data_IF_235575759867
#
_entry.id   IF_235575759867
#
_cell.length_a   1.000
_cell.length_b   1.000
_cell.length_c   1.000
_cell.angle_alpha   90.00
_cell.angle_beta   90.00
_cell.angle_gamma   90.00
#
_symmetry.space_group_name_H-M   'P 1'
#
loop_
_entity.id
_entity.type
_entity.pdbx_description
1 polymer ?
#
# COMPACT_ATOMS: atom_id res chain seq x y z
N UNK A 1 -4.82 3.87 -11.33
CA UNK A 1 -4.25 2.84 -12.10
C UNK A 1 -5.28 3.31 -13.37
N UNK A 2 -5.17 2.90 -14.58
CA UNK A 2 -5.61 3.34 -15.88
C UNK A 2 -5.39 4.97 -16.27
N UNK A 3 -5.66 5.53 -15.56
CA UNK A 3 -4.90 7.46 -16.20
C UNK A 3 -3.62 7.03 -16.66
N UNK A 4 -4.15 7.54 -18.13
CA UNK A 4 -2.40 7.44 -19.15
C UNK A 4 -1.61 8.57 -18.45
N UNK A 5 -1.80 10.15 -18.11
CA UNK A 5 -1.35 10.66 -17.02
C UNK A 5 -1.18 10.60 -15.98
N UNK A 6 -1.83 9.70 -15.05
CA UNK A 6 -1.60 9.79 -13.68
C UNK A 6 -1.24 8.09 -12.83
N UNK A 7 -1.05 7.96 -13.72
CA UNK A 7 -0.75 5.93 -13.36
C UNK A 7 0.47 5.43 -13.37
N UNK A 8 1.41 6.38 -12.79
CA UNK A 8 2.87 6.26 -11.83
C UNK A 8 3.19 6.48 -10.76
N UNK A 9 4.32 6.04 -10.34
CA UNK A 9 4.82 5.81 -9.06
C UNK A 9 6.23 6.51 -8.99
N UNK A 10 6.98 6.82 -8.14
CA UNK A 10 8.58 7.55 -8.41
C UNK A 10 9.13 6.57 -6.70
N UNK A 11 9.94 5.83 -6.67
CA UNK A 11 10.31 5.07 -5.41
C UNK A 11 11.83 5.15 -5.50
N UNK A 12 12.08 5.98 -4.18
CA UNK A 12 13.67 5.56 -3.64
C UNK A 12 14.27 3.90 -3.34
N UNK A 13 15.06 4.33 -4.53
CA UNK A 13 16.04 2.54 -3.97
C UNK A 13 16.61 2.57 -3.04
N UNK A 14 16.21 1.83 -2.26
CA UNK A 14 17.06 1.21 -0.71
C UNK A 14 17.36 -0.12 -0.23
N UNK A 15 17.62 -0.82 -1.36
CA UNK A 15 17.87 -2.27 -1.97
C UNK A 15 16.93 -2.83 -1.59
N UNK A 16 16.89 -3.91 -0.98
CA UNK A 16 15.47 -5.24 -0.67
C UNK A 16 14.32 -4.77 -0.37
N UNK A 17 14.07 -3.98 0.51
CA UNK A 17 13.05 -2.95 0.74
C UNK A 17 12.14 -2.48 -0.10
N UNK A 18 12.85 -1.52 -1.40
CA UNK A 18 12.50 -1.26 -2.54
C UNK A 18 10.82 -2.20 -2.88
N UNK A 19 11.27 -3.34 -3.17
CA UNK A 19 10.05 -3.97 -3.35
C UNK A 19 8.58 -4.34 -2.48
N UNK A 20 8.53 -3.86 -1.24
CA UNK A 20 7.72 -3.15 -0.31
C UNK A 20 7.33 -1.83 -0.60
N UNK A 21 8.33 -0.67 -0.92
CA UNK A 21 7.97 0.81 -1.48
C UNK A 21 7.04 0.48 -2.55
N UNK A 22 7.30 -0.08 -3.45
CA UNK A 22 6.52 -0.27 -4.86
C UNK A 22 5.41 -0.98 -4.45
N UNK A 23 5.22 -1.79 -3.81
CA UNK A 23 4.07 -2.02 -3.43
C UNK A 23 2.68 -1.35 -2.73
N UNK A 24 3.49 -0.99 -1.77
CA UNK A 24 2.56 0.43 -1.56
C UNK A 24 1.86 1.66 -2.03
N UNK A 25 3.10 2.37 -2.91
CA UNK A 25 2.98 3.06 -3.88
C UNK A 25 1.78 2.29 -4.56
N UNK A 26 1.84 1.19 -5.63
CA UNK A 26 1.20 0.72 -6.49
C UNK A 26 -0.27 0.65 -5.57
N UNK A 27 -0.66 0.28 -4.35
CA UNK A 27 -1.62 0.26 -3.65
C UNK A 27 -2.48 1.73 -3.78
N UNK A 28 -1.53 2.80 -3.56
CA UNK A 28 -2.28 4.24 -3.54
C UNK A 28 -2.95 4.57 -5.31
N UNK A 29 -1.73 4.19 -5.92
CA UNK A 29 -2.65 4.14 -7.34
C UNK A 29 -4.12 2.70 -7.96
N UNK A 30 -4.23 1.99 -7.01
CA UNK A 30 -5.18 1.35 -6.25
C UNK A 30 -6.59 2.26 -5.77
N UNK A 31 -6.31 3.32 -5.61
CA UNK A 31 -6.87 3.99 -3.84
C UNK A 31 -7.18 3.58 -2.81
N UNK A 32 -5.95 3.09 -2.71
CA UNK A 32 -6.06 2.89 -0.88
C UNK A 32 -5.52 3.70 -0.12
N UNK A 33 -6.09 3.71 0.78
CA UNK A 33 -5.28 5.24 1.68
C UNK A 33 -4.78 4.47 2.99
N UNK A 34 -3.62 4.94 3.51
CA UNK A 34 -2.83 4.24 4.46
C UNK A 34 -3.79 3.81 5.92
N UNK A 35 -3.71 2.41 6.41
CA UNK A 35 -3.77 1.95 7.61
C UNK A 35 -4.12 3.12 8.72
N UNK A 36 -5.28 3.17 9.07
CA UNK A 36 -5.99 3.74 10.60
C UNK A 36 -5.82 5.28 10.54
N UNK A 37 -5.73 5.63 8.89
CA UNK A 37 -6.43 7.06 8.61
C UNK A 37 -7.87 7.07 7.70
N UNK A 38 -8.73 7.53 8.28
CA UNK A 38 -10.10 7.31 7.94
C UNK A 38 -10.71 6.38 7.97
N UNK A 39 -10.21 4.73 8.46
CA UNK A 39 -10.25 3.43 8.07
C UNK A 39 -10.21 2.65 9.40
N UNK A 40 -11.20 1.55 9.39
CA UNK A 40 -11.21 0.93 10.46
C UNK A 40 -9.91 0.28 10.82
N UNK A 41 -9.22 0.17 9.99
CA UNK A 41 -8.10 -0.89 10.10
C UNK A 41 -6.96 0.15 10.97
N UNK A 42 -5.97 -0.40 11.52
CA UNK A 42 -5.26 -0.07 12.91
C UNK A 42 -3.53 0.48 11.72
N UNK A 43 -3.11 1.33 12.26
CA UNK A 43 -1.80 1.06 11.81
C UNK A 43 -0.62 0.37 12.92
N UNK A 44 -0.63 -0.54 12.02
CA UNK A 44 0.34 -2.27 13.16
C UNK A 44 1.42 -2.38 11.44
N UNK A 45 2.58 -3.06 12.41
CA UNK A 45 3.63 -3.09 11.34
C UNK A 45 3.31 -4.47 10.50
N UNK A 46 3.90 -4.96 9.38
CA UNK A 46 3.85 -5.73 8.60
C UNK A 46 2.70 -5.13 7.74
N UNK A 47 1.79 -4.56 7.89
CA UNK A 47 0.69 -4.21 6.61
C UNK A 47 1.06 -3.11 5.57
N UNK A 48 0.78 -3.34 4.28
CA UNK A 48 1.83 -2.98 3.24
C UNK A 48 1.08 -1.50 3.15
N UNK A 49 -0.37 -1.20 3.26
CA UNK A 49 -0.70 -0.03 3.09
C UNK A 49 -0.25 0.80 4.83
N UNK A 50 0.79 0.21 5.80
CA UNK A 50 0.65 1.05 6.90
C UNK A 50 1.66 2.57 6.86
N UNK A 51 1.39 3.50 7.44
CA UNK A 51 2.39 4.77 6.89
C UNK A 51 3.43 4.77 7.41
N UNK A 52 3.95 3.66 8.16
CA UNK A 52 5.58 3.58 8.76
C UNK A 52 5.77 2.12 8.07
N UNK A 53 7.21 2.08 7.55
CA UNK A 53 8.01 0.76 6.70
C UNK A 53 8.26 0.14 8.18
N UNK A 54 7.35 -0.65 8.45
CA UNK A 54 8.20 -1.73 9.81
C UNK A 54 7.41 -3.15 9.37
N UNK A 55 8.34 -3.87 8.70
CA UNK A 55 8.06 -5.17 8.65
C UNK A 55 8.23 -6.22 9.40
N UNK A 56 7.52 -7.03 9.50
CA UNK A 56 7.38 -7.92 10.83
C UNK A 56 8.67 -9.29 10.63
N UNK A 57 9.49 -9.00 10.82
CA UNK A 57 10.57 -9.97 10.41
C UNK A 57 10.51 -9.96 9.07
N UNK A 58 10.48 -8.73 8.33
CA UNK A 58 10.32 -9.18 6.21
C UNK A 58 8.81 -9.54 5.95
N UNK A 59 7.80 -9.92 6.74
CA UNK A 59 6.66 -10.67 6.43
C UNK A 59 5.67 -9.39 5.81
N UNK A 60 5.23 -9.19 4.77
CA UNK A 60 3.83 -8.49 4.57
C UNK A 60 2.61 -8.38 4.36
N UNK A 61 1.79 -8.16 4.65
CA UNK A 61 0.76 -8.46 4.35
C UNK A 61 -0.65 -7.08 3.62
N UNK A 62 -1.12 -7.31 2.96
CA UNK A 62 -2.88 -6.19 2.49
C UNK A 62 -3.81 -6.71 4.07
N UNK A 63 -3.91 -5.24 4.38
CA UNK A 63 -5.17 -5.48 5.50
C UNK A 63 -6.46 -5.77 4.39
N UNK A 64 -7.41 -5.89 5.49
CA UNK A 64 -9.02 -5.76 5.34
C UNK A 64 -8.85 -4.69 4.23
N UNK A 65 -8.85 -3.25 4.85
CA UNK A 65 -8.99 -2.24 4.33
C UNK A 65 -8.58 -1.72 2.65
N UNK A 66 -7.19 -2.23 2.79
CA UNK A 66 -6.74 -2.37 1.40
C UNK A 66 -7.57 -3.28 0.68
N UNK A 67 -7.58 -4.56 1.01
CA UNK A 67 -8.61 -5.44 -0.23
C UNK A 67 -9.84 -5.04 0.02
N UNK A 68 -10.14 -4.12 0.60
CA UNK A 68 -11.80 -3.54 0.36
C UNK A 68 -11.10 -2.34 -0.51
N UNK A 69 -10.13 -1.41 -0.72
CA UNK A 69 -10.13 -0.28 -1.62
C UNK A 69 -10.30 -1.22 -2.81
N UNK A 70 -9.13 -1.81 -2.70
CA UNK A 70 -9.07 -2.93 -4.41
C UNK A 70 -9.91 -3.45 -4.87
N UNK A 71 -11.22 -4.24 -4.06
CA UNK A 71 -12.41 -4.55 -4.39
C UNK A 71 -13.44 -3.52 -5.06
N UNK A 72 -13.28 -2.03 -4.55
CA UNK A 72 -13.95 -1.46 -4.80
C UNK A 72 -13.71 -0.23 -6.24
N UNK A 73 -12.12 -0.54 -6.44
CA UNK A 73 -11.50 0.07 -7.59
C UNK A 73 -11.84 -1.07 -8.72
N UNK A 74 -11.81 -2.18 -8.66
CA UNK A 74 -12.16 -3.13 -10.05
C UNK A 74 -13.30 -3.38 -10.14
N UNK A 75 -14.45 -2.43 -9.16
CA UNK A 75 -15.92 -3.19 -9.66
C UNK A 75 -16.35 -1.30 -10.60
#
# INVERSE_FOLDING_TARGET
>A
MCSKYRSCTINEDTGLGLAFTIAHESGHNFGMVHDGEGNVCKKSEGNIMSPTLAGHNGIFSWSACSRQYLSRFLK
#
